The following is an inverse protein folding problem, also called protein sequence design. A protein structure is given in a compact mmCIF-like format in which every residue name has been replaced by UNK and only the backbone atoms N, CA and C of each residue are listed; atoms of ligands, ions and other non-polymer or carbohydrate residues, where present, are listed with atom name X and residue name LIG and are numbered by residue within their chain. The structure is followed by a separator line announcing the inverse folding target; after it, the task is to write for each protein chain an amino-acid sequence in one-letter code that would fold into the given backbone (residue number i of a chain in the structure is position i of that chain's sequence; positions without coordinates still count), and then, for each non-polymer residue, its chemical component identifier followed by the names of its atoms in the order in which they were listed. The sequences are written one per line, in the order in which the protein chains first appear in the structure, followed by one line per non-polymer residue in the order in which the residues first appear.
data_IF_389405027080
#
_entry.id   IF_389405027080
#
_cell.length_a   1.000
_cell.length_b   1.000
_cell.length_c   1.000
_cell.angle_alpha   90.00
_cell.angle_beta   90.00
_cell.angle_gamma   90.00
#
_symmetry.space_group_name_H-M   'P 1'
#
loop_
_entity.id
_entity.type
_entity.pdbx_description
1 polymer ?
#
# COMPACT_ATOMS: atom_id res chain seq x y z
N UNK A 1 4.68 0.56 -12.16
CA UNK A 1 4.12 -0.55 -12.28
C UNK A 1 4.44 -1.73 -13.23
N UNK A 2 4.85 -1.25 -14.85
CA UNK A 2 4.69 -2.19 -15.94
C UNK A 2 6.40 -2.82 -15.74
N UNK A 3 7.14 -1.38 -16.05
CA UNK A 3 8.53 -1.73 -15.60
C UNK A 3 8.99 -2.46 -14.55
N UNK A 4 8.08 -2.86 -13.19
CA UNK A 4 8.37 -3.45 -12.03
C UNK A 4 8.34 -5.18 -12.89
N UNK A 5 6.90 -4.84 -12.93
CA UNK A 5 6.63 -6.05 -13.40
C UNK A 5 7.51 -6.88 -14.55
N UNK A 6 7.60 -6.26 -15.43
CA UNK A 6 8.63 -6.72 -16.79
C UNK A 6 9.97 -7.20 -15.62
N UNK A 7 10.84 -6.63 -14.85
CA UNK A 7 11.67 -6.97 -14.21
C UNK A 7 11.59 -8.21 -13.34
N UNK A 8 10.54 -8.22 -12.67
CA UNK A 8 9.95 -9.36 -12.05
C UNK A 8 9.15 -10.73 -12.75
N UNK A 9 9.51 -10.70 -14.35
CA UNK A 9 8.86 -11.83 -15.03
C UNK A 9 7.29 -12.28 -14.61
N UNK A 10 6.33 -10.95 -14.25
CA UNK A 10 5.11 -11.27 -13.70
C UNK A 10 4.84 -10.20 -15.20
N UNK A 11 3.60 -10.99 -15.70
CA UNK A 11 2.72 -10.98 -17.30
C UNK A 11 1.98 -9.79 -16.57
N UNK A 12 2.42 -8.73 -17.55
CA UNK A 12 1.72 -7.13 -17.57
C UNK A 12 0.48 -7.59 -18.44
N UNK A 13 0.12 -8.14 -18.82
CA UNK A 13 -1.66 -8.78 -19.85
C UNK A 13 -1.90 -8.87 -18.36
N UNK A 14 -1.78 -9.95 -17.15
CA UNK A 14 -2.50 -10.14 -16.37
C UNK A 14 -2.71 -9.18 -15.10
N UNK A 15 -2.15 -8.27 -15.28
CA UNK A 15 -2.25 -6.87 -14.35
C UNK A 15 -3.85 -6.14 -14.62
N UNK A 16 -4.63 -6.44 -13.64
CA UNK A 16 -5.78 -5.34 -13.39
C UNK A 16 -6.04 -4.33 -13.28
N UNK A 17 -6.31 -3.75 -14.21
CA UNK A 17 -6.81 -2.06 -13.68
C UNK A 17 -8.02 -1.30 -13.55
N UNK A 18 -8.42 -1.02 -12.09
CA UNK A 18 -9.43 -0.28 -11.88
C UNK A 18 -8.77 1.06 -11.62
N UNK A 19 -9.79 2.08 -12.30
CA UNK A 19 -9.94 3.36 -12.51
C UNK A 19 -11.80 4.04 -12.25
N UNK A 20 -11.89 4.40 -10.39
CA UNK A 20 -13.35 5.31 -10.23
C UNK A 20 -12.59 6.46 -10.67
N UNK A 21 -13.27 7.18 -11.28
CA UNK A 21 -13.51 8.89 -10.93
C UNK A 21 -14.11 9.20 -9.59
N UNK A 22 -13.47 10.20 -8.89
CA UNK A 22 -14.20 10.32 -7.62
C UNK A 22 -13.84 11.83 -7.57
N UNK A 23 -14.59 12.66 -6.44
CA UNK A 23 -14.50 14.05 -6.38
C UNK A 23 -15.38 14.68 -7.73
N UNK A 24 -16.39 14.32 -8.31
CA UNK A 24 -16.33 15.34 -9.74
C UNK A 24 -15.27 15.37 -10.75
N UNK A 25 -14.48 14.05 -11.04
CA UNK A 25 -13.60 13.79 -11.93
C UNK A 25 -11.82 14.56 -11.57
N UNK A 26 -11.77 15.41 -9.91
CA UNK A 26 -10.45 15.70 -9.91
C UNK A 26 -9.25 14.77 -9.40
N UNK A 27 -10.21 13.35 -8.40
CA UNK A 27 -9.59 12.29 -8.47
C UNK A 27 -10.23 11.54 -8.88
N UNK A 28 -9.20 10.19 -8.90
CA UNK A 28 -9.03 9.13 -8.86
C UNK A 28 -9.01 7.84 -7.74
N UNK A 29 -9.94 6.55 -7.58
CA UNK A 29 -8.86 5.66 -7.12
C UNK A 29 -8.55 4.93 -7.81
N UNK A 30 -7.44 4.34 -8.05
CA UNK A 30 -6.45 3.91 -8.47
C UNK A 30 -6.25 2.21 -7.78
N UNK A 31 -6.30 0.92 -8.89
CA UNK A 31 -6.62 -0.50 -8.00
C UNK A 31 -5.86 -1.41 -9.13
N UNK A 32 -4.58 -1.61 -8.86
CA UNK A 32 -4.00 -2.88 -9.64
C UNK A 32 -4.29 -4.24 -8.91
N UNK A 33 -4.92 -5.04 -9.94
CA UNK A 33 -5.13 -6.36 -9.32
C UNK A 33 -4.00 -7.03 -9.76
N UNK A 34 -3.74 -7.77 -8.82
CA UNK A 34 -2.39 -9.17 -9.14
C UNK A 34 -2.69 -10.27 -8.88
N UNK A 35 -3.28 -11.14 -9.84
CA UNK A 35 -3.38 -12.62 -9.49
C UNK A 35 -2.30 -13.23 -9.74
N UNK A 36 -2.26 -13.97 -8.81
CA UNK A 36 -1.77 -15.06 -8.32
C UNK A 36 -2.08 -16.74 -7.95
N UNK A 37 -1.38 -17.66 -7.98
CA UNK A 37 -1.37 -18.71 -7.70
C UNK A 37 -1.02 -19.04 -5.90
N UNK A 38 -1.80 -19.15 -4.57
CA UNK A 38 -0.76 -19.32 -3.52
C UNK A 38 -0.33 -20.46 -3.17
N UNK A 39 -0.68 -21.58 -4.00
CA UNK A 39 -0.34 -22.84 -4.01
C UNK A 39 1.23 -22.98 -4.38
N UNK A 40 1.69 -21.97 -4.96
CA UNK A 40 3.19 -21.94 -5.92
C UNK A 40 3.79 -20.95 -4.94
N UNK A 41 4.96 -21.31 -4.34
CA UNK A 41 5.43 -20.19 -3.54
C UNK A 41 6.41 -19.38 -4.45
N UNK A 42 6.79 -19.64 -5.64
CA UNK A 42 7.43 -18.59 -6.62
C UNK A 42 6.49 -17.68 -7.37
N UNK A 43 5.12 -17.67 -7.18
CA UNK A 43 4.00 -16.95 -7.58
C UNK A 43 3.57 -15.99 -6.37
N UNK A 44 3.49 -16.49 -5.24
CA UNK A 44 3.59 -15.86 -4.38
C UNK A 44 4.70 -14.71 -3.68
N UNK A 45 5.90 -15.12 -3.73
CA UNK A 45 6.92 -14.36 -3.80
C UNK A 45 7.45 -13.63 -4.64
N UNK A 46 6.93 -13.77 -6.21
CA UNK A 46 6.87 -12.59 -7.22
C UNK A 46 5.67 -11.67 -7.11
N UNK A 47 4.60 -12.05 -6.61
CA UNK A 47 3.73 -10.88 -6.37
C UNK A 47 4.13 -10.01 -4.96
N UNK A 48 4.76 -10.47 -4.09
CA UNK A 48 4.95 -10.16 -2.48
C UNK A 48 6.01 -9.10 -2.83
N UNK A 49 7.08 -9.42 -3.79
CA UNK A 49 8.00 -8.43 -4.61
C UNK A 49 7.58 -7.27 -5.02
N UNK A 50 6.91 -7.62 -6.60
CA UNK A 50 5.78 -6.72 -6.79
C UNK A 50 5.26 -5.93 -6.44
N UNK A 51 4.43 -6.36 -5.19
CA UNK A 51 3.65 -5.28 -4.44
C UNK A 51 4.73 -4.55 -3.68
N UNK A 52 5.78 -5.08 -3.20
CA UNK A 52 6.73 -3.84 -2.28
C UNK A 52 7.41 -2.98 -3.20
N UNK A 53 7.80 -3.41 -4.85
CA UNK A 53 8.52 -2.62 -5.38
C UNK A 53 7.97 -1.36 -5.82
N UNK A 54 6.48 -1.53 -6.21
CA UNK A 54 5.70 -0.84 -7.05
C UNK A 54 4.71 0.31 -5.82
N UNK A 55 4.91 -0.16 -4.58
CA UNK A 55 4.58 0.38 -3.60
C UNK A 55 5.74 1.44 -3.27
N UNK A 56 6.72 1.03 -3.05
CA UNK A 56 7.45 2.08 -2.94
C UNK A 56 8.56 3.02 -4.28
N UNK A 57 7.75 2.73 -5.48
CA UNK A 57 8.39 3.44 -6.51
C UNK A 57 7.02 4.61 -6.75
N UNK A 58 5.47 4.15 -6.51
CA UNK A 58 4.60 4.95 -6.35
C UNK A 58 4.15 5.75 -5.13
N UNK A 59 4.49 5.84 -4.37
CA UNK A 59 5.22 6.68 -3.07
C UNK A 59 6.38 7.27 -3.32
N UNK A 60 7.88 7.34 -3.79
CA UNK A 60 8.37 7.79 -4.54
C UNK A 60 8.08 8.83 -5.86
N UNK A 61 6.87 8.53 -6.68
CA UNK A 61 6.33 9.41 -7.25
C UNK A 61 5.11 10.34 -6.65
N UNK A 62 5.01 10.62 -5.55
CA UNK A 62 3.46 11.20 -4.88
C UNK A 62 2.45 10.70 -4.91
N UNK A 63 2.33 9.14 -5.04
CA UNK A 63 0.59 8.56 -5.07
C UNK A 63 -0.01 8.58 -3.61
N UNK A 64 -0.51 8.98 -4.02
CA UNK A 64 -1.85 8.81 -2.21
C UNK A 64 -2.36 7.54 -2.31
N UNK A 65 -1.99 6.92 -0.88
CA UNK A 65 -2.25 5.91 -0.41
C UNK A 65 -3.92 5.86 0.26
N UNK A 66 -5.00 5.62 0.49
CA UNK A 66 -5.95 6.43 0.83
C UNK A 66 -6.17 5.11 2.28
N UNK A 67 -5.82 4.18 1.84
CA UNK A 67 -5.70 3.05 3.00
C UNK A 67 -4.49 2.21 2.78
N UNK A 68 -3.53 3.34 3.99
CA UNK A 68 -1.81 2.64 3.62
C UNK A 68 -1.90 1.27 5.22
N UNK A 69 -2.83 0.06 4.44
CA UNK A 69 -2.80 -1.49 5.63
C UNK A 69 -1.64 -2.16 4.95
N UNK A 70 -1.04 -2.75 6.21
CA UNK A 70 -0.14 -3.93 5.94
C UNK A 70 1.31 -3.18 5.82
N UNK A 71 2.12 -3.55 5.23
CA UNK A 71 3.14 -2.94 4.03
C UNK A 71 2.87 -1.53 3.74
N UNK A 72 2.05 -0.58 3.25
CA UNK A 72 2.10 0.35 3.36
C UNK A 72 1.93 1.32 4.41
N UNK A 73 1.76 1.27 6.11
CA UNK A 73 1.36 1.57 6.74
C UNK A 73 2.87 2.79 6.86
N UNK A 74 3.99 1.41 7.49
CA UNK A 74 5.40 1.64 8.05
C UNK A 74 5.75 3.00 6.28
N UNK A 75 5.35 2.27 5.54
CA UNK A 75 5.74 3.06 3.95
C UNK A 75 5.07 4.39 3.97
N UNK A 76 4.32 4.63 4.27
CA UNK A 76 3.92 6.20 4.45
C UNK A 76 3.95 6.47 5.51
N UNK A 77 3.70 6.40 6.33
CA UNK A 77 3.59 7.21 7.37
C UNK A 77 5.00 7.54 8.51
N UNK A 78 5.99 6.71 7.57
CA UNK A 78 7.72 7.23 8.30
C UNK A 78 8.18 8.41 7.24
N UNK A 79 7.33 8.74 6.46
CA UNK A 79 7.54 10.10 5.06
C UNK A 79 7.70 11.29 6.14
N UNK A 80 6.82 11.58 7.23
CA UNK A 80 6.38 11.97 8.17
C UNK A 80 6.21 11.88 9.12
N UNK A 81 7.21 12.04 9.99
CA UNK A 81 7.47 12.07 11.72
C UNK A 81 6.27 12.52 12.14
N UNK A 82 6.28 14.01 12.26
CA UNK A 82 5.34 15.08 12.95
C UNK A 82 4.31 14.19 12.60
N UNK A 83 3.43 14.03 11.45
CA UNK A 83 2.10 13.21 11.35
C UNK A 83 1.94 12.07 12.12
N UNK A 84 3.26 11.21 12.26
CA UNK A 84 3.08 9.84 12.68
C UNK A 84 3.04 10.23 14.20
N UNK A 85 3.75 11.12 15.11
CA UNK A 85 3.95 11.48 16.26
C UNK A 85 2.66 11.83 16.71
N UNK A 86 1.93 13.06 15.71
CA UNK A 86 0.45 13.39 16.36
C UNK A 86 -0.71 12.02 15.87
N UNK A 87 -0.76 11.65 15.21
CA UNK A 87 -1.56 10.01 15.30
C UNK A 87 -1.29 9.26 16.40
N UNK A 88 0.03 9.14 16.68
CA UNK A 88 0.05 8.55 18.12
C UNK A 88 -0.05 8.75 19.47
N UNK A 89 0.02 10.29 19.72
CA UNK A 89 -0.37 10.77 20.75
C UNK A 89 -2.12 10.64 20.82
N UNK A 90 -2.73 10.95 19.78
CA UNK A 90 -4.17 11.20 19.75
C UNK A 90 -4.44 9.19 20.13
N UNK A 91 -3.52 8.55 19.76
CA UNK A 91 -4.29 6.95 20.03
C UNK A 91 -4.02 6.88 21.33
N UNK A 92 -2.54 7.53 22.14
CA UNK A 92 -2.30 7.35 23.32
C UNK A 92 -3.58 7.81 24.72
N UNK A 93 -4.05 8.98 23.42
CA UNK A 93 -5.35 9.56 24.73
C UNK A 93 -6.78 8.96 24.71
N UNK A 94 -7.12 8.22 23.66
CA UNK A 94 -8.43 7.68 23.60
C UNK A 94 -8.04 6.17 23.37
N UNK A 95 -7.37 5.68 23.54
CA UNK A 95 -6.59 4.19 23.87
C UNK A 95 -5.41 3.84 24.73
N UNK A 96 -5.45 4.40 25.85
CA UNK A 96 -4.85 4.59 26.90
C UNK A 96 -4.26 2.67 27.18
N UNK A 97 -4.79 1.97 26.86
CA UNK A 97 -4.34 0.67 27.27
C UNK A 97 -3.94 -0.13 26.07
N UNK A 98 -4.04 0.57 24.65
CA UNK A 98 -3.50 0.04 23.49
C UNK A 98 -4.27 -1.43 23.46
N UNK A 99 -6.13 -1.54 23.55
CA UNK A 99 -6.90 -2.34 23.20
C UNK A 99 -7.40 -2.35 21.93
N UNK A 100 -7.59 -1.13 21.07
CA UNK A 100 -8.37 -1.07 19.86
C UNK A 100 -7.31 -1.09 18.76
N UNK A 101 -7.07 -2.45 18.51
CA UNK A 101 -6.75 -3.18 17.18
C UNK A 101 -4.94 -2.13 17.01
N UNK A 102 -4.18 -2.88 17.86
CA UNK A 102 -2.93 -2.34 18.17
C UNK A 102 -1.85 -2.88 16.86
N UNK A 103 -0.96 -2.01 16.12
CA UNK A 103 -0.17 -2.16 14.99
C UNK A 103 -0.80 -2.03 13.82
N UNK A 104 -2.54 -1.42 13.82
CA UNK A 104 -2.75 -1.15 12.70
C UNK A 104 -2.45 0.40 12.37
N UNK A 105 -1.77 0.56 11.47
CA UNK A 105 -1.33 2.18 10.96
C UNK A 105 -0.09 2.54 11.59
N UNK A 106 0.74 1.72 11.81
CA UNK A 106 1.88 2.23 12.51
C UNK A 106 1.83 2.62 14.23
N UNK A 107 0.80 2.01 15.23
CA UNK A 107 0.59 2.45 16.31
C UNK A 107 0.21 1.34 16.97
#
# INVERSE_FOLDING_TARGET
VFAEANALRYPVSDIGIYLQPQHQGTSCHCEFNLPYNPGKNIETDRVSKLLETCSEALIRQGAYFSRPYGIWADMVYNRDAANKEMIRTIKGIFDPNNVLNPGKLCF
#
